data_IF_715812211159
#
_entry.id   IF_715812211159
#
_cell.length_a   1.000
_cell.length_b   1.000
_cell.length_c   1.000
_cell.angle_alpha   90.00
_cell.angle_beta   90.00
_cell.angle_gamma   90.00
#
_symmetry.space_group_name_H-M   'P 1'
#
loop_
_entity.id
_entity.type
_entity.pdbx_description
1 polymer ?
#
# COMPACT_ATOMS: atom_id res chain seq x y z
N UNK A 1 4.48 -22.85 -6.50
CA UNK A 1 3.49 -23.21 -5.38
C UNK A 1 3.33 -21.53 -5.23
N UNK A 2 2.33 -21.10 -4.85
CA UNK A 2 2.16 -19.39 -4.69
C UNK A 2 2.30 -19.39 -3.07
N UNK A 3 3.30 -18.66 -3.48
CA UNK A 3 3.51 -18.09 -1.68
C UNK A 3 2.55 -17.46 -1.37
N UNK A 4 1.69 -17.47 -0.80
CA UNK A 4 0.71 -16.80 0.28
C UNK A 4 0.92 -15.76 0.76
N UNK A 5 2.10 -15.15 1.09
CA UNK A 5 2.75 -14.40 2.05
C UNK A 5 3.36 -13.14 0.99
N UNK A 6 3.34 -13.71 -0.73
CA UNK A 6 3.77 -12.91 -1.38
C UNK A 6 2.40 -11.70 -2.11
N UNK A 7 1.48 -12.57 -1.90
CA UNK A 7 -0.37 -11.73 -2.38
C UNK A 7 -0.67 -10.24 -2.16
N UNK A 8 -0.06 -10.15 -0.83
CA UNK A 8 -0.58 -8.83 -0.18
C UNK A 8 0.56 -8.17 -0.04
N UNK A 9 1.80 -8.08 -0.12
CA UNK A 9 3.09 -6.74 -0.52
C UNK A 9 3.22 -6.09 -1.99
N UNK A 10 2.74 -5.08 -1.93
CA UNK A 10 2.52 -4.45 -2.99
C UNK A 10 4.37 -4.51 -3.80
N UNK A 11 5.24 -4.28 -2.70
CA UNK A 11 6.70 -4.09 -3.36
C UNK A 11 6.61 -5.20 -4.20
N UNK A 12 6.35 -6.61 -3.78
CA UNK A 12 7.11 -7.94 -3.89
C UNK A 12 6.05 -8.24 -5.92
N UNK A 13 4.86 -7.33 -5.48
CA UNK A 13 3.71 -7.16 -6.54
C UNK A 13 4.56 -6.79 -7.82
N UNK A 14 5.38 -5.59 -7.78
CA UNK A 14 6.07 -4.38 -8.31
C UNK A 14 7.12 -5.35 -8.92
N UNK A 15 8.02 -6.31 -7.92
CA UNK A 15 9.12 -6.69 -8.65
C UNK A 15 8.46 -7.84 -9.68
N UNK A 16 7.28 -8.37 -9.80
CA UNK A 16 6.66 -9.40 -10.72
C UNK A 16 6.43 -9.05 -12.17
N UNK A 17 5.88 -7.90 -11.79
CA UNK A 17 5.54 -7.16 -12.82
C UNK A 17 6.94 -5.94 -13.71
N UNK A 18 8.19 -6.30 -13.16
CA UNK A 18 9.25 -5.76 -13.97
C UNK A 18 8.99 -4.19 -13.71
N UNK A 19 8.41 -3.71 -12.80
CA UNK A 19 8.53 -1.80 -12.20
C UNK A 19 8.92 -2.02 -11.14
N UNK A 20 9.97 -1.30 -10.77
CA UNK A 20 11.13 -0.32 -9.90
C UNK A 20 10.26 1.04 -9.61
N UNK A 21 10.10 1.64 -8.64
CA UNK A 21 9.18 2.62 -8.28
C UNK A 21 10.30 3.98 -8.15
N UNK A 22 10.47 5.06 -7.93
CA UNK A 22 11.10 5.87 -7.73
C UNK A 22 11.32 5.64 -6.05
N UNK A 23 11.90 6.21 -5.03
CA UNK A 23 11.90 6.77 -4.11
C UNK A 23 10.69 7.07 -3.75
N UNK A 24 9.66 8.44 -3.99
CA UNK A 24 9.00 8.97 -3.79
C UNK A 24 7.91 7.84 -3.53
N UNK A 25 7.55 7.27 -4.90
CA UNK A 25 6.82 5.82 -4.71
C UNK A 25 6.78 5.04 -3.83
N UNK A 26 8.20 4.55 -4.19
CA UNK A 26 8.41 3.29 -2.97
C UNK A 26 8.48 3.89 -1.36
N UNK A 27 8.32 4.57 -0.69
CA UNK A 27 7.85 5.34 0.30
C UNK A 27 6.36 5.41 0.47
N UNK A 28 5.91 5.82 -0.63
CA UNK A 28 3.87 5.81 -0.91
C UNK A 28 3.36 4.11 -0.44
N UNK A 29 4.05 3.70 -1.41
CA UNK A 29 3.67 1.59 -1.47
C UNK A 29 3.89 1.56 0.16
N UNK A 30 5.56 1.22 0.13
CA UNK A 30 5.66 0.64 2.11
C UNK A 30 5.21 1.30 3.14
N UNK A 31 4.81 2.36 2.78
CA UNK A 31 3.65 3.12 3.95
C UNK A 31 2.24 2.63 3.91
N UNK A 32 1.80 2.51 2.36
CA UNK A 32 0.34 1.36 2.46
C UNK A 32 0.03 0.09 2.89
N UNK A 33 1.26 -0.94 2.57
CA UNK A 33 1.18 -2.01 2.39
C UNK A 33 0.83 -2.16 4.04
N UNK A 34 1.52 -2.24 5.36
CA UNK A 34 1.02 -2.93 6.95
C UNK A 34 -0.60 -2.43 6.98
N UNK A 35 -1.66 -1.39 5.86
CA UNK A 35 -2.58 -0.88 6.34
C UNK A 35 -4.12 -1.95 5.39
N UNK A 36 -3.02 -2.85 4.40
CA UNK A 36 -4.45 -4.47 4.78
C UNK A 36 -4.43 -4.99 5.84
N UNK A 37 -3.35 -4.97 7.07
CA UNK A 37 -3.76 -5.21 8.20
C UNK A 37 -4.77 -4.81 9.37
N UNK A 38 -4.17 -3.37 9.82
CA UNK A 38 -4.00 -2.31 10.19
C UNK A 38 -5.08 -2.46 10.44
N UNK A 39 -5.74 -1.58 9.26
CA UNK A 39 -7.68 -1.19 8.97
C UNK A 39 -8.53 -2.60 9.51
N UNK A 40 -8.16 -3.89 9.69
CA UNK A 40 -9.25 -5.35 9.86
C UNK A 40 -9.09 -5.51 11.04
N UNK A 41 -7.55 -5.39 11.53
CA UNK A 41 -7.20 -6.53 12.45
C UNK A 41 -6.90 -6.01 13.51
N UNK A 42 -7.49 -5.79 14.73
CA UNK A 42 -7.17 -4.90 16.33
C UNK A 42 -5.85 -5.41 16.88
N UNK A 43 -4.96 -6.71 16.53
CA UNK A 43 -3.68 -7.00 17.21
C UNK A 43 -3.02 -5.80 16.45
N UNK A 44 -2.93 -6.11 15.04
CA UNK A 44 -2.51 -5.73 13.73
C UNK A 44 -2.60 -3.96 14.63
N UNK A 45 -3.58 -3.41 14.87
CA UNK A 45 -3.62 -2.17 15.10
C UNK A 45 -2.81 -1.69 16.29
N UNK A 46 -2.93 -2.36 17.28
CA UNK A 46 -2.49 -2.53 18.56
C UNK A 46 -3.31 -1.77 19.58
N UNK A 47 -4.76 -2.30 18.93
CA UNK A 47 -6.14 -1.63 19.48
C UNK A 47 -7.03 -1.52 18.45
N UNK A 48 -9.00 -0.82 19.04
CA UNK A 48 -9.49 -0.80 17.89
C UNK A 48 -8.86 -0.23 15.79
N UNK A 49 -8.95 -0.94 15.26
CA UNK A 49 -8.65 -0.38 13.84
C UNK A 49 -9.19 1.03 13.67
N UNK A 50 -10.21 1.29 13.77
CA UNK A 50 -10.82 2.53 13.27
C UNK A 50 -10.11 4.14 14.20
N UNK A 51 -9.56 3.50 15.42
CA UNK A 51 -9.15 4.96 16.13
C UNK A 51 -7.34 4.94 15.23
N UNK A 52 -6.74 3.87 14.52
CA UNK A 52 -5.77 4.22 14.15
C UNK A 52 -5.37 5.69 12.62
N UNK A 53 -7.10 6.26 12.50
CA UNK A 53 -7.17 6.72 10.89
C UNK A 53 -8.48 8.19 11.66
N UNK A 54 -8.50 9.27 11.18
CA UNK A 54 -8.77 10.44 11.07
C UNK A 54 -8.98 10.42 9.63
N UNK A 55 -9.60 11.62 9.60
CA UNK A 55 -9.91 12.33 7.97
C UNK A 55 -9.00 12.74 7.52
N UNK A 56 -7.99 13.28 7.94
CA UNK A 56 -6.62 13.59 7.28
C UNK A 56 -5.85 12.40 6.68
N UNK A 57 -5.34 12.02 7.82
CA UNK A 57 -4.48 10.56 7.31
C UNK A 57 -5.82 9.96 6.34
N UNK A 58 -7.08 9.56 5.91
CA UNK A 58 -7.40 8.56 5.03
C UNK A 58 -7.66 9.39 4.09
N UNK A 59 -7.64 10.75 3.80
CA UNK A 59 -7.10 11.87 2.65
C UNK A 59 -5.97 11.76 1.87
N UNK A 60 -4.26 11.58 3.07
CA UNK A 60 -3.30 11.65 2.94
C UNK A 60 -3.57 10.39 1.59
N UNK A 61 -3.94 9.26 2.35
CA UNK A 61 -3.69 7.53 1.74
C UNK A 61 -4.60 7.39 0.61
N UNK A 62 -5.81 8.05 0.53
CA UNK A 62 -6.03 8.48 -0.92
C UNK A 62 -5.10 9.02 -1.88
N UNK A 63 -4.65 10.63 -1.78
CA UNK A 63 -4.22 11.01 -2.58
C UNK A 63 -2.97 10.40 -3.22
N UNK A 64 -2.16 9.78 -2.03
CA UNK A 64 -1.14 9.04 -2.73
C UNK A 64 -1.04 8.19 -3.44
N UNK A 65 -2.17 7.28 -3.00
CA UNK A 65 -2.82 6.13 -4.04
C UNK A 65 -3.10 6.18 -5.16
N UNK A 66 -3.85 7.58 -5.62
CA UNK A 66 -4.26 8.14 -6.39
C UNK A 66 -2.87 8.18 -7.35
N UNK A 67 -1.66 8.64 -6.68
CA UNK A 67 -0.66 9.06 -7.48
C UNK A 67 0.18 7.89 -8.00
N UNK A 68 0.15 7.19 -7.43
CA UNK A 68 0.61 5.07 -7.68
C UNK A 68 0.08 4.55 -8.94
N UNK A 69 -1.53 4.85 -8.87
CA UNK A 69 -2.16 4.26 -9.55
C UNK A 69 -1.88 5.30 -11.02
N UNK A 70 -1.69 6.53 -10.84
CA UNK A 70 -1.53 7.43 -12.12
C UNK A 70 -0.22 6.92 -12.35
N UNK A 71 0.64 6.57 -12.07
CA UNK A 71 2.39 6.52 -12.57
C UNK A 71 2.47 4.86 -12.86
N UNK A 72 1.21 4.03 -12.52
CA UNK A 72 1.28 3.01 -13.02
C UNK A 72 0.75 2.65 -14.38
N UNK A 73 -0.55 3.93 -14.29
CA UNK A 73 -0.89 3.78 -15.90
C UNK A 73 -0.46 4.06 -16.91
N UNK A 74 0.84 4.83 -16.30
CA UNK A 74 1.88 5.53 -17.69
C UNK A 74 2.86 4.22 -17.67
N UNK A 75 3.14 3.64 -17.22
CA UNK A 75 3.63 1.84 -17.21
C UNK A 75 3.52 1.12 -17.86
N UNK A 76 2.06 0.79 -17.84
CA UNK A 76 1.16 -0.39 -18.54
C UNK A 76 0.66 0.57 -19.84
N UNK A 77 1.09 1.19 -20.58
CA UNK A 77 1.09 1.35 -22.01
C UNK A 77 1.37 0.42 -22.73
#
# INVERSE_FOLDING_TARGET
>A
MRNKKAEHILIILLEAIDQNPDKEMETIILKLNPHYMVSRYPDAAGGPSHKMYNEQIALEFLKETERVLEWLRQKMK
#
